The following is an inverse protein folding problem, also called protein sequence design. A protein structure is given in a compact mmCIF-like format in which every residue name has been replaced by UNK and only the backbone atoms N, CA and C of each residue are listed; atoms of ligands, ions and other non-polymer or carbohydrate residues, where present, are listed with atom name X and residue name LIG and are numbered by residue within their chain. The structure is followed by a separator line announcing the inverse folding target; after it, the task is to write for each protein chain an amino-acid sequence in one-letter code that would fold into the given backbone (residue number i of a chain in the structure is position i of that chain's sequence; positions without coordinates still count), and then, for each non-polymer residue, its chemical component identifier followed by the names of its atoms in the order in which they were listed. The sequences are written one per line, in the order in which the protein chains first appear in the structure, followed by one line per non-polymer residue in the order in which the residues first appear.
data_IF_359550246005
#
_entry.id   IF_359550246005
#
_cell.length_a   1.000
_cell.length_b   1.000
_cell.length_c   1.000
_cell.angle_alpha   90.00
_cell.angle_beta   90.00
_cell.angle_gamma   90.00
#
_symmetry.space_group_name_H-M   'P 1'
#
loop_
_entity.id
_entity.type
_entity.pdbx_description
1 polymer ?
#
# COMPACT_ATOMS: atom_id res chain seq x y z
N UNK A 1 2.33 11.56 -16.38
CA UNK A 1 2.51 11.62 -14.67
C UNK A 1 2.72 10.23 -14.30
N UNK A 2 3.27 10.31 -13.25
CA UNK A 2 3.77 9.20 -12.77
C UNK A 2 2.88 8.82 -10.86
N UNK A 3 1.79 7.96 -10.87
CA UNK A 3 1.38 7.84 -9.45
C UNK A 3 1.96 6.41 -9.02
N UNK A 4 2.34 6.51 -7.92
CA UNK A 4 3.23 5.71 -7.03
C UNK A 4 2.29 5.19 -5.81
N UNK A 5 1.76 4.48 -5.64
CA UNK A 5 0.51 3.95 -4.87
C UNK A 5 1.21 2.74 -3.52
N UNK A 6 0.63 3.22 -2.31
CA UNK A 6 0.73 2.40 -1.32
C UNK A 6 -0.51 1.87 -0.87
N UNK A 7 -0.41 0.75 -0.55
CA UNK A 7 -2.04 -0.24 0.06
C UNK A 7 -1.04 -1.31 0.97
N UNK A 8 -2.31 -0.76 1.68
CA UNK A 8 -1.75 -1.74 3.10
C UNK A 8 -2.93 -2.00 3.95
N UNK A 9 -3.04 -2.90 4.93
CA UNK A 9 -4.34 -3.36 5.66
C UNK A 9 -4.60 -2.57 6.54
N UNK A 10 -5.73 -2.45 7.34
CA UNK A 10 -5.73 -0.93 8.69
C UNK A 10 -4.93 -1.63 9.72
N UNK A 11 -4.80 -1.10 10.49
CA UNK A 11 -4.16 -1.60 11.81
C UNK A 11 -4.80 -2.18 12.43
N UNK A 12 -6.23 -2.45 12.48
CA UNK A 12 -6.89 -3.11 13.13
C UNK A 12 -6.86 -4.64 12.41
N UNK A 13 -6.93 -5.20 10.83
CA UNK A 13 -6.61 -5.82 10.42
C UNK A 13 -5.85 -7.01 10.60
N UNK A 14 -5.83 -8.54 10.94
CA UNK A 14 -4.46 -9.14 10.72
C UNK A 14 -3.69 -9.35 9.57
N UNK A 15 -2.48 -8.86 9.44
CA UNK A 15 -1.68 -9.16 8.40
C UNK A 15 -0.73 -10.52 8.61
N UNK A 16 -1.13 -11.79 7.97
CA UNK A 16 -0.64 -12.94 8.25
C UNK A 16 0.77 -12.61 7.35
N UNK A 17 1.06 -12.43 6.22
CA UNK A 17 2.06 -12.16 5.35
C UNK A 17 2.89 -11.79 6.41
N UNK A 18 2.87 -10.64 6.45
CA UNK A 18 3.62 -9.48 7.76
C UNK A 18 3.46 -10.46 8.70
N UNK A 19 3.09 -11.22 9.61
CA UNK A 19 3.23 -11.52 10.81
C UNK A 19 4.28 -12.70 10.62
N UNK A 20 4.43 -14.01 9.51
CA UNK A 20 4.68 -15.04 8.76
C UNK A 20 6.33 -14.20 8.69
N UNK A 21 6.47 -12.89 7.85
CA UNK A 21 8.11 -12.55 7.93
C UNK A 21 8.40 -11.77 8.97
N UNK A 22 7.67 -11.57 9.56
CA UNK A 22 8.52 -11.20 11.10
C UNK A 22 9.25 -12.59 11.97
N UNK A 23 7.89 -13.67 12.23
CA UNK A 23 8.24 -14.68 13.03
C UNK A 23 9.57 -15.08 11.94
N UNK A 24 9.20 -15.56 10.81
CA UNK A 24 10.92 -15.82 10.05
C UNK A 24 12.46 -14.63 10.37
N UNK A 25 12.14 -13.31 10.60
CA UNK A 25 13.34 -12.91 11.19
C UNK A 25 13.48 -13.16 12.35
N UNK A 26 13.02 -13.38 13.28
CA UNK A 26 12.74 -13.24 14.85
C UNK A 26 14.05 -15.20 14.87
N UNK A 27 13.30 -16.09 13.98
CA UNK A 27 13.86 -17.74 13.60
C UNK A 27 15.33 -17.19 13.16
N UNK A 28 15.85 -15.99 12.22
CA UNK A 28 16.88 -16.00 11.87
C UNK A 28 17.77 -14.92 13.59
N UNK A 29 17.14 -15.17 14.18
CA UNK A 29 18.22 -14.44 14.73
C UNK A 29 17.52 -12.32 15.23
N UNK A 30 16.98 -12.01 14.49
CA UNK A 30 16.73 -10.71 14.50
C UNK A 30 15.54 -9.84 16.14
N UNK A 31 15.76 -10.01 16.61
CA UNK A 31 15.08 -9.77 18.06
C UNK A 31 14.58 -8.85 18.68
N UNK A 32 15.04 -7.28 17.64
CA UNK A 32 14.40 -6.46 18.10
C UNK A 32 13.70 -5.35 16.87
N UNK A 33 12.65 -6.61 16.49
CA UNK A 33 11.61 -6.25 15.51
C UNK A 33 10.24 -6.10 15.66
N UNK A 34 10.21 -4.85 16.49
CA UNK A 34 8.58 -4.75 17.34
C UNK A 34 7.53 -5.40 16.08
N UNK A 35 7.16 -4.79 15.23
CA UNK A 35 6.34 -5.30 14.53
C UNK A 35 6.87 -5.19 12.95
N UNK A 36 6.15 -5.49 12.30
CA UNK A 36 6.41 -5.65 10.69
C UNK A 36 5.08 -5.66 9.72
N UNK A 37 4.44 -5.58 8.75
CA UNK A 37 3.14 -4.92 8.68
C UNK A 37 3.49 -5.01 6.63
N UNK A 38 3.22 -6.10 6.01
CA UNK A 38 3.04 -6.07 4.43
C UNK A 38 2.20 -5.27 3.89
N UNK A 39 2.81 -5.08 2.32
CA UNK A 39 1.63 -3.85 1.66
C UNK A 39 1.69 -4.09 0.37
N UNK A 40 0.88 -3.60 -0.49
CA UNK A 40 1.45 -3.41 -2.04
C UNK A 40 1.69 -2.12 -2.33
N UNK A 41 2.45 -1.89 -3.60
CA UNK A 41 3.26 -0.89 -4.30
C UNK A 41 2.92 -0.67 -5.34
N UNK A 42 1.80 -0.25 -6.22
CA UNK A 42 2.09 0.08 -7.55
C UNK A 42 2.71 1.53 -8.07
N UNK A 43 3.11 1.45 -9.41
CA UNK A 43 3.43 1.99 -10.60
C UNK A 43 2.42 2.44 -11.12
N UNK A 44 2.12 3.88 -11.46
CA UNK A 44 0.84 4.38 -12.40
C UNK A 44 1.18 5.37 -13.45
N UNK A 45 1.55 5.22 -14.93
CA UNK A 45 2.15 6.00 -15.60
C UNK A 45 0.53 6.60 -16.76
N UNK A 46 0.03 7.69 -16.30
CA UNK A 46 -0.99 8.45 -16.76
C UNK A 46 -0.17 9.33 -17.83
N UNK A 47 -1.52 9.35 -18.90
CA UNK A 47 -1.31 10.20 -20.43
C UNK A 47 -2.01 11.12 -19.63
N UNK A 48 -2.05 11.96 -18.61
CA UNK A 48 -2.62 13.10 -18.29
C UNK A 48 -1.83 13.87 -18.22
N UNK A 49 -1.88 15.28 -18.43
CA UNK A 49 -1.04 16.50 -18.20
C UNK A 49 -1.14 17.33 -16.79
N UNK A 50 -2.44 17.35 -16.71
CA UNK A 50 -2.51 18.23 -15.58
C UNK A 50 -3.36 16.92 -13.86
N UNK A 51 -2.00 17.53 -13.06
CA UNK A 51 -2.31 17.03 -11.83
C UNK A 51 -3.49 16.93 -11.08
N UNK A 52 -4.50 17.96 -11.19
CA UNK A 52 -5.55 17.72 -10.67
C UNK A 52 -6.28 16.60 -11.19
N UNK A 53 -6.59 16.39 -11.97
CA UNK A 53 -6.93 15.35 -12.93
C UNK A 53 -6.25 13.96 -12.61
N UNK A 54 -4.93 13.98 -12.69
CA UNK A 54 -4.46 12.79 -12.20
C UNK A 54 -4.79 12.20 -11.20
N UNK A 55 -5.17 13.24 -9.61
CA UNK A 55 -4.85 12.67 -8.37
C UNK A 55 -6.74 12.09 -8.24
N UNK A 56 -7.34 13.06 -9.20
CA UNK A 56 -8.77 12.78 -9.40
C UNK A 56 -8.85 11.38 -9.60
N UNK A 57 -8.32 10.96 -11.20
CA UNK A 57 -8.19 9.60 -11.61
C UNK A 57 -7.62 8.25 -10.55
N UNK A 58 -6.36 8.85 -9.71
CA UNK A 58 -5.91 8.06 -9.11
C UNK A 58 -6.15 7.32 -7.79
N UNK A 59 -7.02 8.46 -7.39
CA UNK A 59 -8.10 8.27 -5.82
C UNK A 59 -9.33 7.39 -6.53
N UNK A 60 -10.07 7.43 -7.76
CA UNK A 60 -11.11 6.90 -7.95
C UNK A 60 -10.57 5.11 -8.38
N UNK A 61 -9.51 5.05 -8.98
CA UNK A 61 -8.83 3.80 -9.01
C UNK A 61 -8.60 2.93 -8.01
N UNK A 62 -8.06 3.61 -7.17
CA UNK A 62 -7.92 3.10 -5.79
C UNK A 62 -9.08 2.91 -4.86
N UNK A 63 -10.51 3.84 -5.07
CA UNK A 63 -11.52 3.45 -4.45
C UNK A 63 -12.32 2.39 -5.04
N UNK A 64 -12.08 2.08 -6.28
CA UNK A 64 -12.66 1.06 -7.00
C UNK A 64 -12.42 -0.06 -6.98
N UNK A 65 -10.67 -0.19 -7.57
CA UNK A 65 -10.46 -1.73 -7.92
C UNK A 65 -8.98 -2.32 -6.70
N UNK A 66 -8.33 -0.38 -6.70
CA UNK A 66 -6.80 -1.19 -6.23
C UNK A 66 -7.02 -1.62 -4.20
N UNK A 67 -8.00 -1.07 -3.78
CA UNK A 67 -7.69 -1.03 -2.43
C UNK A 67 -9.04 -1.47 -1.79
N UNK A 68 -9.25 -2.40 -1.03
CA UNK A 68 -10.55 -3.16 -0.12
C UNK A 68 -11.21 -1.55 0.70
N UNK A 69 -11.89 -1.17 0.76
CA UNK A 69 -12.25 0.21 1.25
C UNK A 69 -12.73 -0.71 2.86
N UNK A 70 -13.16 -2.05 2.88
CA UNK A 70 -13.16 -2.28 4.25
C UNK A 70 -12.06 -2.71 4.91
N UNK A 71 -11.16 -3.33 4.63
CA UNK A 71 -10.10 -3.72 5.24
C UNK A 71 -8.64 -3.10 4.85
N UNK A 72 -8.68 -2.12 3.33
CA UNK A 72 -7.50 -1.50 3.53
C UNK A 72 -7.48 -0.19 3.15
N UNK A 73 -6.26 0.67 3.54
CA UNK A 73 -6.05 1.89 2.79
C UNK A 73 -5.45 2.50 1.70
N UNK A 74 -4.82 3.37 1.47
CA UNK A 74 -4.02 3.76 0.13
C UNK A 74 -3.41 5.04 0.60
N UNK A 75 -2.41 5.51 0.47
CA UNK A 75 -2.05 6.43 -0.15
C UNK A 75 -1.60 6.43 -1.49
N UNK A 76 -0.86 8.08 -1.87
CA UNK A 76 -0.63 8.19 -3.31
C UNK A 76 0.48 9.19 -3.65
N UNK A 77 1.67 9.20 -4.26
CA UNK A 77 1.80 10.82 -4.55
C UNK A 77 1.65 10.63 -6.13
N UNK A 78 1.96 12.22 -6.68
CA UNK A 78 2.20 12.15 -8.16
C UNK A 78 3.41 12.76 -8.47
N UNK A 79 3.89 12.25 -9.43
CA UNK A 79 5.12 12.70 -9.77
C UNK A 79 5.39 13.39 -11.32
#
# INVERSE_FOLDING_TARGET
MKAKVIIKLKDTILDPQGLTIHHALETLGYKNIESLRSGKFFEIELNVEDREKAVEIVDEICKKLLANPVTEEYQFTIE
#
